data_IF_808994327661
#
_entry.id   IF_808994327661
#
_cell.length_a   1.000
_cell.length_b   1.000
_cell.length_c   1.000
_cell.angle_alpha   90.00
_cell.angle_beta   90.00
_cell.angle_gamma   90.00
#
_symmetry.space_group_name_H-M   'P 1'
#
loop_
_entity.id
_entity.type
_entity.pdbx_description
1 polymer ?
#
# COMPACT_ATOMS: atom_id res chain seq x y z
N UNK A 1 -0.27 -11.33 -16.19
CA UNK A 1 -0.62 -11.47 -14.74
C UNK A 1 0.21 -10.56 -13.34
N UNK A 2 -0.02 -9.38 -13.08
CA UNK A 2 0.60 -9.50 -11.97
C UNK A 2 0.00 -9.57 -10.81
N UNK A 3 0.84 -9.87 -10.24
CA UNK A 3 0.79 -10.79 -8.24
C UNK A 3 0.81 -9.66 -7.83
N UNK A 4 1.63 -9.75 -6.31
CA UNK A 4 1.45 -8.78 -5.41
C UNK A 4 2.41 -7.47 -5.50
N UNK A 5 1.52 -6.34 -4.89
CA UNK A 5 2.31 -4.75 -5.25
C UNK A 5 1.85 -4.48 -3.49
N UNK A 6 3.12 -3.66 -3.42
CA UNK A 6 2.96 -2.49 -2.36
C UNK A 6 3.87 -1.45 -2.26
N UNK A 7 3.66 -0.82 -1.43
CA UNK A 7 5.18 0.45 -1.16
C UNK A 7 4.86 0.02 0.43
N UNK A 8 5.96 0.02 1.36
CA UNK A 8 6.34 0.38 2.40
C UNK A 8 5.98 1.53 3.01
N UNK A 9 5.99 1.39 4.25
CA UNK A 9 4.82 2.65 5.37
C UNK A 9 6.73 3.05 5.62
N UNK A 10 7.34 4.30 5.23
CA UNK A 10 8.56 5.04 5.91
C UNK A 10 8.26 6.34 5.96
N UNK A 11 6.84 6.69 6.49
CA UNK A 11 6.67 8.25 7.11
C UNK A 11 6.54 8.75 5.45
N UNK A 12 5.95 8.74 4.47
CA UNK A 12 5.95 8.30 3.04
C UNK A 12 4.94 8.47 2.61
N UNK A 13 3.49 8.70 2.87
CA UNK A 13 2.04 8.17 2.56
C UNK A 13 2.23 9.23 1.33
N UNK A 14 2.35 10.33 1.29
CA UNK A 14 2.09 10.85 -0.03
C UNK A 14 2.93 10.21 -1.70
N UNK A 15 4.09 9.55 -1.15
CA UNK A 15 4.65 9.00 -1.82
C UNK A 15 4.17 7.56 -2.35
N UNK A 16 3.52 7.27 -1.20
CA UNK A 16 2.82 5.90 -1.67
C UNK A 16 1.72 5.94 -2.37
N UNK A 17 1.38 7.15 -2.41
CA UNK A 17 -0.52 7.66 -3.08
C UNK A 17 0.04 7.86 -4.42
N UNK A 18 1.08 8.52 -4.80
CA UNK A 18 1.66 8.76 -6.11
C UNK A 18 1.86 7.39 -6.85
N UNK A 19 2.81 6.47 -6.12
CA UNK A 19 3.35 5.27 -6.38
C UNK A 19 1.82 4.02 -7.04
N UNK A 20 1.03 3.84 -5.87
CA UNK A 20 -0.26 3.18 -6.01
C UNK A 20 -1.17 4.17 -7.68
N UNK A 21 -1.28 5.06 -7.70
CA UNK A 21 -2.06 5.47 -8.63
C UNK A 21 -1.11 5.47 -9.91
N UNK A 22 -0.20 5.88 -9.61
CA UNK A 22 1.05 5.19 -11.25
C UNK A 22 0.90 4.09 -11.47
N UNK A 23 1.22 2.88 -10.52
CA UNK A 23 1.27 1.80 -11.02
C UNK A 23 -0.05 0.87 -11.34
N UNK A 24 -0.53 1.30 -10.56
CA UNK A 24 -2.51 0.67 -11.32
C UNK A 24 -3.16 1.57 -12.14
N UNK A 25 -2.80 2.43 -12.65
CA UNK A 25 -3.34 3.00 -13.50
C UNK A 25 -2.52 2.54 -14.65
N UNK A 26 -1.31 2.63 -14.62
CA UNK A 26 -0.61 1.59 -15.61
C UNK A 26 -1.10 0.61 -16.31
N UNK A 27 -0.84 -0.67 -15.14
CA UNK A 27 -1.35 -1.91 -15.10
C UNK A 27 -2.46 -1.85 -15.77
N UNK A 28 -3.64 -1.06 -15.30
CA UNK A 28 -5.01 -1.18 -16.21
C UNK A 28 -4.86 -0.78 -17.85
N UNK A 29 -4.09 -0.29 -18.20
CA UNK A 29 -3.96 0.39 -19.47
C UNK A 29 -3.23 -1.03 -19.89
N UNK A 30 -2.78 -1.88 -20.27
CA UNK A 30 -2.43 -3.11 -20.57
C UNK A 30 -3.20 -3.99 -20.57
N UNK A 31 -4.87 -3.97 -19.64
CA UNK A 31 -5.86 -4.91 -19.67
C UNK A 31 -5.57 -6.20 -19.56
N UNK A 32 -4.58 -6.35 -19.16
CA UNK A 32 -4.04 -8.33 -18.53
C UNK A 32 -3.46 -8.58 -17.33
N UNK A 33 -3.14 -7.24 -17.05
CA UNK A 33 -2.47 -7.36 -15.39
C UNK A 33 -3.96 -7.27 -14.26
N UNK A 34 -3.80 -8.06 -13.33
CA UNK A 34 -4.20 -7.91 -11.98
C UNK A 34 -3.68 -7.72 -10.95
N UNK A 35 -3.85 -6.84 -10.19
CA UNK A 35 -3.00 -6.18 -8.98
C UNK A 35 -3.40 -7.03 -7.66
N UNK A 36 -2.80 -7.13 -6.97
CA UNK A 36 -2.94 -7.55 -5.46
C UNK A 36 -2.46 -6.81 -4.48
N UNK A 37 -3.10 -5.64 -3.84
CA UNK A 37 -2.51 -5.23 -2.67
C UNK A 37 -1.67 -6.39 -1.63
N UNK A 38 -0.47 -6.28 -1.27
CA UNK A 38 0.84 -7.10 -0.15
C UNK A 38 0.20 -6.14 1.00
N UNK A 39 -0.33 -6.89 1.97
CA UNK A 39 -0.60 -6.79 3.52
C UNK A 39 0.08 -7.89 4.18
N UNK A 40 1.70 -7.43 5.04
CA UNK A 40 1.99 -8.39 5.82
C UNK A 40 1.12 -8.30 7.28
N UNK A 41 0.50 -7.38 7.40
CA UNK A 41 -0.13 -7.00 9.25
C UNK A 41 0.53 -6.04 9.97
N UNK A 42 1.84 -5.27 9.22
CA UNK A 42 2.42 -4.31 10.15
C UNK A 42 2.46 -3.02 9.17
N UNK A 43 1.79 -2.13 9.57
CA UNK A 43 1.38 -0.46 9.36
C UNK A 43 1.97 0.45 10.12
N UNK A 44 2.35 0.18 11.38
CA UNK A 44 3.13 1.03 12.13
C UNK A 44 4.72 1.23 12.38
N UNK A 45 5.10 1.86 12.14
CA UNK A 45 6.54 1.72 12.20
C UNK A 45 6.85 2.19 14.44
N UNK A 46 7.82 1.34 14.21
CA UNK A 46 8.22 1.47 15.91
C UNK A 46 9.25 2.28 16.03
N UNK A 47 8.52 4.08 16.81
CA UNK A 47 9.99 4.53 16.46
C UNK A 47 10.73 4.57 17.79
N UNK A 48 10.68 3.86 19.17
CA UNK A 48 11.31 3.37 19.70
C UNK A 48 12.34 2.25 19.05
N UNK A 49 12.66 1.83 18.12
CA UNK A 49 13.65 0.77 17.73
C UNK A 49 13.93 1.11 16.52
N UNK A 50 15.23 1.94 16.63
CA UNK A 50 15.91 2.77 15.00
C UNK A 50 15.95 1.93 13.93
N UNK A 51 16.79 0.67 14.09
CA UNK A 51 16.31 -0.16 13.04
C UNK A 51 14.76 -0.84 12.14
N UNK A 52 14.03 -0.38 13.05
CA UNK A 52 12.59 -0.86 12.19
C UNK A 52 12.31 0.22 10.78
N UNK A 53 12.60 0.93 11.14
CA UNK A 53 12.44 1.92 10.16
C UNK A 53 13.13 1.99 8.95
N UNK A 54 14.52 1.32 9.07
CA UNK A 54 15.46 0.78 8.20
C UNK A 54 15.32 -0.97 8.07
N UNK A 55 14.93 -1.14 8.45
CA UNK A 55 15.73 -2.96 7.90
C UNK A 55 13.93 -3.46 7.87
N UNK A 56 12.18 -2.59 8.59
CA UNK A 56 11.40 -3.87 8.35
C UNK A 56 10.65 -3.35 7.24
N UNK A 57 9.76 -3.50 6.64
CA UNK A 57 8.76 -3.34 5.46
C UNK A 57 7.50 -3.75 6.27
N UNK A 58 6.69 -2.20 6.68
CA UNK A 58 5.27 -2.06 6.77
C UNK A 58 4.32 -1.98 5.53
N UNK A 59 3.37 -2.74 5.35
CA UNK A 59 3.10 -3.13 4.28
C UNK A 59 1.33 -3.28 4.64
N UNK A 60 0.89 -3.20 5.76
CA UNK A 60 -0.65 -3.07 6.43
C UNK A 60 -1.32 -2.39 6.36
N UNK A 61 -2.45 -2.53 6.06
CA UNK A 61 -3.69 -1.48 5.32
C UNK A 61 -4.47 -1.94 6.33
N UNK A 62 -5.45 -2.91 7.04
CA UNK A 62 -6.23 -2.88 7.56
C UNK A 62 -6.08 -3.62 9.33
N UNK A 63 -6.76 -3.25 10.33
CA UNK A 63 -6.55 -3.22 11.39
C UNK A 63 -7.44 -4.40 11.95
N UNK A 64 -7.47 -6.08 11.95
CA UNK A 64 -8.71 -6.61 12.26
C UNK A 64 -9.30 -6.14 13.32
N UNK A 65 -8.22 -6.37 14.76
CA UNK A 65 -8.99 -6.15 15.46
C UNK A 65 -9.97 -5.10 16.12
N UNK A 66 -9.77 -3.81 15.56
CA UNK A 66 -10.77 -2.37 15.69
C UNK A 66 -11.33 -2.62 14.33
N UNK A 67 -11.20 -2.97 13.32
CA UNK A 67 -11.88 -3.10 11.78
C UNK A 67 -11.97 -2.06 11.26
N UNK A 68 -10.76 -1.25 11.26
CA UNK A 68 -10.33 -0.01 10.54
C UNK A 68 -9.46 -0.27 9.42
N UNK A 69 -9.52 0.69 8.49
CA UNK A 69 -8.28 0.95 8.01
C UNK A 69 -7.51 1.98 8.15
N UNK A 70 -5.88 1.35 7.94
CA UNK A 70 -4.85 2.43 8.18
C UNK A 70 -4.89 3.19 6.68
N UNK A 71 -4.68 4.17 6.69
CA UNK A 71 -4.10 5.29 5.57
C UNK A 71 -5.18 5.11 4.56
N UNK A 72 -6.69 5.35 4.75
CA UNK A 72 -7.59 5.22 4.16
C UNK A 72 -7.37 5.76 2.79
N UNK A 73 -6.66 7.59 2.75
CA UNK A 73 -6.33 7.95 1.03
C UNK A 73 -5.60 6.66 0.09
N UNK A 74 -4.82 6.14 0.45
CA UNK A 74 -3.89 4.98 -0.24
C UNK A 74 -5.15 3.78 -0.44
N UNK A 75 -5.62 3.58 -0.24
CA UNK A 75 -7.33 2.68 0.07
C UNK A 75 -8.19 3.25 -1.03
N UNK A 76 -8.21 4.46 -1.02
CA UNK A 76 -9.11 5.27 -1.74
C UNK A 76 -8.59 5.58 -2.73
N UNK A 77 -7.04 6.06 -3.18
CA UNK A 77 -6.16 6.15 -4.23
C UNK A 77 -6.59 4.78 -5.43
N UNK A 78 -6.19 3.78 -4.55
CA UNK A 78 -6.48 2.47 -5.13
C UNK A 78 -7.22 2.09 -5.59
N UNK A 79 -8.78 2.49 -5.37
CA UNK A 79 -9.67 2.09 -5.71
C UNK A 79 -10.21 2.57 -7.30
N UNK A 80 -9.73 3.92 -6.82
CA UNK A 80 -10.02 5.27 -7.58
C UNK A 80 -9.45 5.07 -8.90
N UNK A 81 -8.03 4.42 -8.91
CA UNK A 81 -6.72 3.81 -9.81
C UNK A 81 -7.55 2.30 -10.63
N UNK A 82 -8.15 1.76 -9.90
CA UNK A 82 -8.75 0.78 -10.82
C UNK A 82 -10.38 0.88 -11.53
N UNK A 83 -10.71 2.02 -10.95
CA UNK A 83 -11.99 2.13 -12.25
C UNK A 83 -12.02 3.14 -13.31
N UNK A 84 -10.43 3.07 -13.76
CA UNK A 84 -9.85 4.48 -14.62
C UNK A 84 -10.10 3.51 -15.80
#
# INVERSE_FOLDING_TARGET
VIGEMGATNKNNLQDRINWFNFFITEARKNSIYTCCLWDNGVWEINENDPKDKIYSEHYGYYNRTKQTWYFPELIKTAIKAMEK
#
